data_IF_822650721368
#
_entry.id   IF_822650721368
#
_cell.length_a   1.000
_cell.length_b   1.000
_cell.length_c   1.000
_cell.angle_alpha   90.00
_cell.angle_beta   90.00
_cell.angle_gamma   90.00
#
_symmetry.space_group_name_H-M   'P 1'
#
loop_
_entity.id
_entity.type
_entity.pdbx_description
1 polymer ?
#
# COMPACT_ATOMS: atom_id res chain seq x y z
N UNK A 1 23.57 -6.70 -14.14
CA UNK A 1 23.24 -7.68 -15.23
C UNK A 1 22.33 -6.82 -15.80
N UNK A 2 22.44 -5.79 -16.74
CA UNK A 2 21.25 -5.08 -17.28
C UNK A 2 20.35 -5.76 -18.13
N UNK A 3 19.44 -6.27 -17.80
CA UNK A 3 18.65 -6.76 -18.90
C UNK A 3 18.63 -5.79 -20.11
N UNK A 4 18.23 -6.60 -21.29
CA UNK A 4 18.19 -5.77 -22.81
C UNK A 4 16.77 -5.17 -22.71
N UNK A 5 17.15 -4.10 -22.33
CA UNK A 5 15.64 -3.32 -23.02
C UNK A 5 15.12 -3.68 -24.38
N UNK A 6 14.53 -4.82 -24.50
CA UNK A 6 13.62 -5.29 -25.96
C UNK A 6 12.91 -4.16 -26.13
N UNK A 7 13.48 -2.93 -26.80
CA UNK A 7 12.09 -2.42 -27.79
C UNK A 7 11.12 -2.98 -29.09
N UNK A 8 10.19 -3.28 -27.65
CA UNK A 8 9.09 -4.55 -28.67
C UNK A 8 8.54 -3.69 -29.60
N UNK A 9 8.59 -4.32 -30.61
CA UNK A 9 7.75 -4.38 -32.19
C UNK A 9 6.56 -3.41 -31.95
N UNK A 10 6.53 -2.76 -33.44
CA UNK A 10 5.16 -1.73 -33.50
C UNK A 10 4.11 -1.99 -33.35
N UNK A 11 3.32 -2.55 -32.19
CA UNK A 11 2.09 -2.68 -31.80
C UNK A 11 1.09 -1.78 -32.40
N UNK A 12 0.82 -2.02 -33.89
CA UNK A 12 -0.95 -1.08 -34.04
C UNK A 12 -1.56 -0.51 -33.04
N UNK A 13 -1.28 0.28 -32.41
CA UNK A 13 -1.82 1.36 -31.00
C UNK A 13 -3.47 1.31 -31.87
N UNK A 14 -4.28 0.80 -30.93
CA UNK A 14 -5.83 0.78 -30.75
C UNK A 14 -6.65 2.11 -30.72
N UNK A 15 -7.44 2.24 -32.11
CA UNK A 15 -7.58 3.88 -32.25
C UNK A 15 -8.57 3.87 -30.34
N UNK A 16 -7.84 5.25 -29.61
CA UNK A 16 -8.48 5.94 -27.93
C UNK A 16 -10.17 5.76 -28.23
N UNK A 17 -10.94 5.21 -27.84
CA UNK A 17 -12.01 5.33 -27.29
C UNK A 17 -12.22 6.20 -25.79
N UNK A 18 -13.06 6.97 -26.01
CA UNK A 18 -12.70 7.91 -25.11
C UNK A 18 -14.19 8.25 -24.11
N UNK A 19 -14.61 7.60 -24.78
CA UNK A 19 -16.24 7.55 -24.30
C UNK A 19 -16.69 6.05 -23.16
N UNK A 20 -15.69 5.90 -23.01
CA UNK A 20 -15.28 4.15 -22.05
C UNK A 20 -16.31 3.31 -22.33
N UNK A 21 -17.66 3.08 -23.00
CA UNK A 21 -18.78 2.49 -23.08
C UNK A 21 -18.27 1.35 -23.37
N UNK A 22 -17.01 0.57 -23.96
CA UNK A 22 -16.58 -0.48 -24.52
C UNK A 22 -16.55 -1.60 -22.90
N UNK A 23 -17.38 -2.13 -22.43
CA UNK A 23 -16.99 -3.02 -21.50
C UNK A 23 -16.24 -4.39 -21.87
N UNK A 24 -16.73 -4.71 -22.99
CA UNK A 24 -15.68 -5.93 -23.87
C UNK A 24 -13.83 -5.65 -23.68
N UNK A 25 -14.19 -4.19 -24.03
CA UNK A 25 -12.47 -3.63 -24.19
C UNK A 25 -12.05 -3.62 -22.36
N UNK A 26 -12.76 -2.99 -21.85
CA UNK A 26 -11.94 -2.72 -20.38
C UNK A 26 -12.11 -4.07 -20.23
N UNK A 27 -12.39 -5.66 -20.22
CA UNK A 27 -12.73 -6.50 -19.23
C UNK A 27 -11.92 -7.55 -20.40
N UNK A 28 -11.20 -7.42 -21.41
CA UNK A 28 -10.70 -8.01 -22.57
C UNK A 28 -9.03 -9.06 -21.32
N UNK A 29 -8.71 -8.38 -20.72
CA UNK A 29 -7.38 -9.08 -20.30
C UNK A 29 -7.65 -9.81 -19.10
N UNK A 30 -9.43 -10.18 -18.34
CA UNK A 30 -9.39 -10.84 -17.34
C UNK A 30 -10.04 -12.19 -18.02
N UNK A 31 -10.53 -12.92 -17.19
CA UNK A 31 -11.11 -14.50 -17.48
C UNK A 31 -12.83 -14.05 -16.67
N UNK A 32 -14.12 -14.93 -16.75
CA UNK A 32 -15.24 -14.72 -16.36
C UNK A 32 -14.83 -14.82 -14.82
N UNK A 33 -13.88 -16.03 -14.08
CA UNK A 33 -13.58 -16.16 -13.04
C UNK A 33 -13.18 -14.71 -12.20
N UNK A 34 -12.46 -13.97 -12.58
CA UNK A 34 -11.97 -12.74 -12.08
C UNK A 34 -12.93 -11.77 -11.87
N UNK A 35 -14.12 -11.42 -13.28
CA UNK A 35 -15.02 -10.84 -12.55
C UNK A 35 -15.88 -11.25 -12.31
N UNK A 36 -16.37 -12.59 -12.08
CA UNK A 36 -17.33 -12.88 -10.81
C UNK A 36 -16.60 -12.82 -10.06
N UNK A 37 -15.26 -13.30 -9.34
CA UNK A 37 -14.33 -12.79 -7.91
C UNK A 37 -14.41 -11.50 -7.36
N UNK A 38 -14.44 -11.17 -8.38
CA UNK A 38 -14.77 -9.02 -8.41
C UNK A 38 -16.43 -8.58 -7.83
N UNK A 39 -16.97 -9.42 -8.22
CA UNK A 39 -18.45 -9.03 -8.16
C UNK A 39 -18.88 -9.85 -6.82
N UNK A 40 -18.30 -10.78 -6.53
CA UNK A 40 -18.14 -11.11 -5.24
C UNK A 40 -17.88 -10.14 -3.82
N UNK A 41 -16.43 -10.47 -3.96
CA UNK A 41 -15.40 -8.99 -3.53
C UNK A 41 -16.12 -8.06 -2.95
N UNK A 42 -16.49 -7.18 -4.50
CA UNK A 42 -17.20 -6.35 -3.78
C UNK A 42 -18.70 -5.88 -3.14
N UNK A 43 -19.44 -7.27 -3.48
CA UNK A 43 -20.84 -7.32 -2.66
C UNK A 43 -20.57 -7.65 -1.28
N UNK A 44 -19.57 -8.24 -1.20
CA UNK A 44 -18.84 -8.53 0.37
C UNK A 44 -18.48 -7.31 1.10
N UNK A 45 -17.81 -6.05 0.44
CA UNK A 45 -17.29 -5.08 1.05
C UNK A 45 -18.89 -3.82 1.00
N UNK A 46 -19.77 -3.91 0.54
CA UNK A 46 -20.99 -3.38 0.77
C UNK A 46 -21.45 -3.71 1.98
N UNK A 47 -21.14 -4.70 3.03
CA UNK A 47 -21.74 -4.71 3.89
C UNK A 47 -21.16 -4.06 5.40
N UNK A 48 -21.72 -2.66 5.59
CA UNK A 48 -21.17 -2.35 6.73
C UNK A 48 -20.64 -3.22 8.06
N UNK A 49 -21.39 -4.16 8.36
CA UNK A 49 -20.71 -5.07 9.21
C UNK A 49 -19.43 -5.88 9.62
N UNK A 50 -19.81 -6.52 7.84
CA UNK A 50 -18.67 -7.58 7.23
C UNK A 50 -17.21 -6.63 7.97
N UNK A 51 -17.27 -5.43 7.51
CA UNK A 51 -16.25 -4.06 7.18
C UNK A 51 -15.47 -3.76 8.30
N UNK A 52 -16.78 -3.55 9.44
CA UNK A 52 -16.67 -3.30 10.52
C UNK A 52 -15.88 -3.80 11.64
N UNK A 53 -16.16 -5.31 11.39
CA UNK A 53 -15.47 -6.41 11.97
C UNK A 53 -14.61 -7.31 11.12
N UNK A 54 -14.44 -6.93 9.91
CA UNK A 54 -13.10 -7.16 9.16
C UNK A 54 -12.01 -8.17 10.38
N UNK A 55 -11.28 -7.81 10.98
CA UNK A 55 -10.50 -8.21 12.07
C UNK A 55 -10.86 -9.49 12.94
N UNK A 56 -11.92 -9.36 13.20
CA UNK A 56 -12.62 -10.00 14.39
C UNK A 56 -12.78 -11.73 13.66
N UNK A 57 -13.70 -10.94 12.47
CA UNK A 57 -14.32 -12.42 11.71
C UNK A 57 -12.91 -13.12 10.74
N UNK A 58 -12.06 -12.49 10.33
CA UNK A 58 -10.32 -12.82 10.03
C UNK A 58 -9.65 -13.95 11.34
N UNK A 59 -9.63 -13.45 12.29
CA UNK A 59 -8.68 -13.99 13.68
C UNK A 59 -9.82 -15.49 13.40
N UNK A 60 -11.04 -15.09 13.55
CA UNK A 60 -12.26 -16.26 13.75
C UNK A 60 -11.96 -17.57 12.95
N UNK A 61 -12.19 -17.16 11.40
CA UNK A 61 -12.12 -17.55 10.23
C UNK A 61 -10.59 -18.57 9.91
N UNK A 62 -9.26 -17.89 10.35
CA UNK A 62 -8.40 -18.54 10.44
C UNK A 62 -8.19 -19.45 11.56
N UNK A 63 -8.40 -19.67 12.83
CA UNK A 63 -8.83 -20.28 13.74
C UNK A 63 -10.01 -21.84 13.46
N UNK A 64 -10.83 -21.31 13.01
CA UNK A 64 -11.49 -22.72 12.36
C UNK A 64 -11.03 -23.29 11.14
N UNK A 65 -10.30 -22.59 10.36
CA UNK A 65 -10.11 -23.27 8.71
C UNK A 65 -8.74 -23.71 8.97
N UNK A 66 -7.58 -23.40 9.76
CA UNK A 66 -6.26 -23.60 9.75
C UNK A 66 -5.70 -22.52 8.62
N UNK A 67 -4.27 -22.13 8.71
CA UNK A 67 -3.40 -21.48 8.07
C UNK A 67 -3.55 -21.54 6.59
N UNK A 68 -3.78 -23.14 6.00
CA UNK A 68 -3.49 -23.25 4.35
C UNK A 68 -5.19 -22.81 4.07
N UNK A 69 -6.11 -23.54 4.43
CA UNK A 69 -7.27 -23.31 3.64
C UNK A 69 -7.73 -21.91 4.09
N UNK A 70 -7.19 -21.26 4.89
CA UNK A 70 -7.35 -20.17 5.10
C UNK A 70 -6.93 -19.35 3.58
N UNK A 71 -5.51 -19.37 3.97
CA UNK A 71 -4.50 -18.87 2.46
C UNK A 71 -5.19 -18.75 1.02
N UNK A 72 -5.52 -20.07 0.97
CA UNK A 72 -6.39 -20.72 -0.07
C UNK A 72 -7.69 -19.74 -0.87
N UNK A 73 -8.32 -20.03 0.73
CA UNK A 73 -9.92 -19.10 0.23
C UNK A 73 -9.80 -17.58 0.22
N UNK A 74 -8.38 -17.12 0.81
CA UNK A 74 -8.20 -15.71 1.22
C UNK A 74 -7.44 -15.59 -1.09
N UNK A 75 -6.72 -15.93 -1.10
CA UNK A 75 -6.22 -16.23 -3.02
C UNK A 75 -6.91 -16.42 -3.78
N UNK A 76 -7.95 -17.04 -3.78
CA UNK A 76 -9.41 -17.33 -4.09
C UNK A 76 -10.40 -15.79 -4.18
N UNK A 77 -10.52 -14.43 -3.36
CA UNK A 77 -11.19 -14.34 -2.95
C UNK A 77 -10.73 -12.66 -2.49
N UNK A 78 -10.62 -12.28 -1.41
CA UNK A 78 -9.58 -10.88 -1.68
C UNK A 78 -8.79 -10.52 -1.49
N UNK A 79 -7.62 -11.26 -1.35
CA UNK A 79 -6.08 -11.31 -1.37
C UNK A 79 -5.85 -11.25 -3.15
N UNK A 80 -5.79 -12.48 -3.88
CA UNK A 80 -6.19 -12.59 -5.04
C UNK A 80 -6.98 -11.38 -5.79
N UNK A 81 -7.97 -10.73 -5.27
CA UNK A 81 -8.46 -9.80 -6.16
C UNK A 81 -8.10 -8.31 -5.76
N UNK A 82 -7.26 -7.95 -4.79
CA UNK A 82 -6.78 -6.88 -5.11
C UNK A 82 -4.49 -7.04 -4.70
N UNK A 83 -4.69 -8.42 -4.63
CA UNK A 83 -3.13 -8.55 -4.35
C UNK A 83 -2.53 -9.00 -5.85
N UNK A 84 -1.93 -8.42 -6.29
CA UNK A 84 -1.36 -9.29 -7.83
C UNK A 84 -0.54 -10.30 -7.69
N UNK A 85 0.65 -10.30 -6.23
CA UNK A 85 1.31 -11.85 -5.94
C UNK A 85 2.23 -11.51 -4.83
N UNK A 86 2.78 -12.31 -4.45
CA UNK A 86 3.71 -12.00 -3.22
C UNK A 86 4.91 -11.91 -3.42
N UNK A 87 5.40 -11.85 -4.50
CA UNK A 87 6.45 -11.63 -4.66
C UNK A 87 6.60 -11.46 -6.40
N UNK A 88 7.83 -10.75 -6.86
CA UNK A 88 8.21 -10.23 -8.30
C UNK A 88 8.39 -11.32 -9.34
N UNK A 89 8.55 -12.55 -8.97
CA UNK A 89 8.28 -13.74 -9.75
C UNK A 89 6.82 -14.02 -10.21
N UNK A 90 6.20 -13.91 -9.01
CA UNK A 90 4.41 -14.08 -8.90
C UNK A 90 3.65 -13.11 -9.70
N UNK A 91 4.23 -11.91 -9.78
CA UNK A 91 3.47 -11.40 -10.49
C UNK A 91 3.53 -11.14 -12.13
N UNK A 92 5.09 -11.72 -12.47
CA UNK A 92 5.27 -11.60 -13.71
C UNK A 92 4.23 -11.98 -15.00
N UNK A 93 3.41 -13.02 -14.66
CA UNK A 93 2.77 -13.61 -15.66
C UNK A 93 0.70 -12.73 -15.77
N UNK A 94 0.72 -12.11 -14.72
CA UNK A 94 -0.47 -10.65 -14.71
C UNK A 94 0.20 -9.87 -15.69
N UNK A 95 1.52 -9.17 -15.04
CA UNK A 95 2.43 -8.03 -16.06
C UNK A 95 2.20 -8.76 -17.62
N UNK A 96 3.06 -9.74 -17.84
CA UNK A 96 2.90 -10.11 -19.38
C UNK A 96 1.28 -10.13 -19.77
N UNK A 97 0.57 -10.73 -19.29
CA UNK A 97 -1.09 -10.77 -19.59
C UNK A 97 -1.29 -8.99 -19.92
N UNK A 98 -1.12 -8.59 -18.64
CA UNK A 98 -1.98 -7.04 -19.46
C UNK A 98 -1.25 -6.50 -20.69
N UNK A 99 -0.14 -6.50 -20.63
CA UNK A 99 1.24 -6.13 -21.82
C UNK A 99 0.15 -6.85 -23.05
N UNK A 100 0.05 -7.84 -22.92
CA UNK A 100 -0.10 -8.28 -24.94
C UNK A 100 -1.85 -7.76 -25.06
N UNK A 101 -2.36 -7.13 -24.18
CA UNK A 101 -3.42 -6.29 -24.32
C UNK A 101 -3.09 -4.87 -24.69
N UNK A 102 -1.63 -4.23 -24.64
CA UNK A 102 -1.47 -2.67 -24.67
C UNK A 102 -1.66 -2.37 -23.19
N UNK A 103 -2.01 -3.18 -22.17
CA UNK A 103 -2.27 -2.06 -20.99
C UNK A 103 -0.63 -2.36 -20.19
N UNK A 104 -0.27 -0.88 -19.41
CA UNK A 104 0.53 -1.26 -18.58
C UNK A 104 0.66 -1.17 -17.12
N UNK A 105 1.28 -1.31 -16.11
CA UNK A 105 1.15 -1.89 -14.76
C UNK A 105 2.44 -0.87 -13.75
N UNK A 106 1.66 -0.13 -12.56
CA UNK A 106 2.50 0.38 -11.97
C UNK A 106 2.93 -0.69 -10.69
N UNK A 107 3.19 -0.39 -10.11
CA UNK A 107 3.56 -1.76 -8.96
C UNK A 107 3.50 -0.66 -8.04
N UNK A 108 2.42 -1.31 -6.96
CA UNK A 108 2.42 -0.82 -5.49
C UNK A 108 2.55 -1.42 -4.53
N UNK A 109 4.00 -1.05 -4.09
CA UNK A 109 4.80 -2.24 -2.79
C UNK A 109 3.74 -1.68 -1.82
N UNK A 110 2.91 -2.26 -1.41
CA UNK A 110 1.84 -2.18 0.10
C UNK A 110 2.68 -2.99 1.25
N UNK A 111 4.01 -2.64 1.68
CA UNK A 111 4.54 -2.76 2.88
C UNK A 111 4.13 -1.72 3.73
N UNK A 112 3.56 -1.89 4.99
CA UNK A 112 3.24 -0.68 5.88
C UNK A 112 4.41 -0.96 7.15
N UNK A 113 4.54 -0.41 7.72
CA UNK A 113 5.81 -0.29 8.81
C UNK A 113 4.23 -0.06 10.14
N UNK A 114 4.35 -0.94 11.01
CA UNK A 114 3.47 -1.03 12.13
C UNK A 114 4.11 -0.60 13.42
N UNK A 115 3.86 1.09 13.13
CA UNK A 115 4.62 2.07 14.02
C UNK A 115 3.75 1.90 15.63
N UNK A 116 3.95 1.51 16.31
CA UNK A 116 2.91 1.84 17.81
C UNK A 116 2.42 3.38 18.22
N UNK A 117 1.57 3.71 18.78
CA UNK A 117 0.91 4.75 18.95
C UNK A 117 2.30 5.67 19.69
N UNK A 118 2.85 5.18 20.77
CA UNK A 118 4.13 5.57 21.35
C UNK A 118 5.09 5.98 21.10
N UNK A 119 5.39 5.17 19.51
CA UNK A 119 6.67 4.76 18.94
C UNK A 119 6.62 6.29 18.11
N UNK A 120 5.31 7.09 17.47
CA UNK A 120 5.03 7.92 16.76
C UNK A 120 4.88 9.17 17.38
N UNK A 121 4.21 9.10 18.84
CA UNK A 121 4.40 10.31 19.97
C UNK A 121 5.55 10.68 20.14
N UNK A 122 6.39 9.57 20.41
CA UNK A 122 7.75 10.02 20.30
C UNK A 122 8.47 11.05 19.15
N UNK A 123 8.47 10.00 18.45
CA UNK A 123 9.39 10.70 16.89
C UNK A 123 8.49 11.63 16.81
N UNK A 124 7.08 12.33 16.61
CA UNK A 124 6.93 13.57 16.48
C UNK A 124 6.99 15.04 17.38
N UNK A 125 7.18 14.36 18.35
CA UNK A 125 7.96 15.25 19.98
C UNK A 125 9.05 15.61 19.60
N UNK A 126 10.20 14.27 19.25
CA UNK A 126 11.54 14.74 18.82
C UNK A 126 12.34 15.43 17.82
N UNK A 127 11.06 15.51 16.87
CA UNK A 127 11.14 16.24 15.27
C UNK A 127 10.47 17.83 15.66
N UNK A 128 9.99 17.96 16.84
CA UNK A 128 10.02 19.34 17.33
C UNK A 128 10.39 20.03 18.24
N UNK A 129 11.80 19.21 19.22
CA UNK A 129 12.27 19.71 19.73
C UNK A 129 13.76 20.33 19.32
N UNK A 130 13.80 21.81 19.80
CA UNK A 130 15.48 22.11 19.42
C UNK A 130 16.24 21.40 20.14
N UNK A 131 17.82 21.44 18.89
CA UNK A 131 18.86 21.15 19.75
C UNK A 131 19.01 21.54 21.31
N UNK A 132 18.88 20.99 22.19
CA UNK A 132 18.67 21.59 23.72
C UNK A 132 18.30 21.74 24.74
N UNK A 133 17.01 20.99 24.04
CA UNK A 133 15.70 20.93 25.32
C UNK A 133 15.87 19.34 26.10
N UNK A 134 16.87 18.93 25.77
CA UNK A 134 16.37 17.05 26.30
C UNK A 134 17.28 16.78 27.62
N UNK A 135 17.84 17.73 27.93
CA UNK A 135 18.14 17.63 29.59
C UNK A 135 17.67 18.72 31.01
N UNK A 136 16.47 19.26 30.71
CA UNK A 136 15.88 19.88 31.73
C UNK A 136 14.32 19.57 32.08
N UNK A 137 14.16 18.47 32.08
CA UNK A 137 12.60 18.30 32.43
C UNK A 137 12.39 19.06 33.86
N UNK A 138 13.26 19.55 34.64
CA UNK A 138 13.30 20.54 36.11
C UNK A 138 13.41 21.88 35.51
N UNK A 139 12.27 22.44 35.90
CA UNK A 139 13.17 24.05 36.36
C UNK A 139 13.55 25.15 34.60
N UNK A 140 12.76 25.04 33.87
CA UNK A 140 13.14 26.46 32.93
C UNK A 140 11.72 26.60 32.98
N UNK A 141 12.02 28.61 32.78
CA UNK A 141 11.04 29.56 32.78
C UNK A 141 10.71 29.58 30.84
N UNK A 142 9.66 29.16 30.99
CA UNK A 142 8.87 29.60 29.40
C UNK A 142 9.47 30.58 28.79
N UNK A 143 10.45 30.64 27.81
CA UNK A 143 10.53 31.70 26.78
C UNK A 143 8.96 31.80 26.29
N UNK A 144 8.71 33.31 26.64
CA UNK A 144 7.20 33.85 26.09
C UNK A 144 7.54 33.94 24.60
N UNK A 145 7.98 34.23 24.14
CA UNK A 145 8.49 34.18 22.27
C UNK A 145 8.48 32.58 21.58
N UNK A 146 8.47 32.17 22.35
CA UNK A 146 7.81 30.58 21.39
C UNK A 146 6.75 30.14 21.17
N UNK A 147 6.11 31.25 19.61
CA UNK A 147 5.32 30.93 19.66
C UNK A 147 4.56 29.64 18.99
N UNK A 148 5.54 28.29 18.73
CA UNK A 148 4.84 26.99 18.88
C UNK A 148 5.43 26.38 19.44
N UNK A 149 4.71 25.35 20.63
CA UNK A 149 4.81 24.64 21.18
C UNK A 149 4.05 23.22 20.85
N UNK A 150 5.23 21.45 20.72
CA UNK A 150 4.33 20.44 20.37
C UNK A 150 3.59 20.09 21.39
N UNK A 151 2.00 19.57 21.44
CA UNK A 151 1.35 19.06 22.33
C UNK A 151 1.44 18.03 22.29
N UNK A 152 1.51 17.09 22.95
CA UNK A 152 1.45 15.31 23.33
C UNK A 152 0.60 15.13 22.67
N UNK A 153 -0.81 15.76 23.17
CA UNK A 153 -2.50 15.42 22.96
C UNK A 153 -2.65 15.21 21.16
N UNK A 154 -1.41 16.12 20.49
CA UNK A 154 -1.95 16.07 18.86
C UNK A 154 -0.49 15.49 18.78
N UNK A 155 0.08 14.46 19.15
CA UNK A 155 1.43 14.01 18.55
C UNK A 155 1.51 12.42 17.59
N UNK A 156 0.21 12.36 18.23
CA UNK A 156 -0.25 11.32 16.79
C UNK A 156 -1.04 11.87 16.12
N UNK A 157 -0.66 12.30 14.79
CA UNK A 157 -0.95 12.78 13.84
C UNK A 157 -2.12 11.70 13.05
N UNK A 158 -1.89 10.42 13.12
CA UNK A 158 -2.89 9.34 12.39
C UNK A 158 -4.23 8.77 13.49
N UNK A 159 -4.40 9.53 14.61
CA UNK A 159 -5.29 9.33 15.13
C UNK A 159 -6.58 10.22 14.67
N UNK A 160 -8.06 10.12 14.55
CA UNK A 160 -9.21 10.70 14.26
C UNK A 160 -9.28 11.68 12.94
N UNK A 161 -7.94 11.77 11.81
CA UNK A 161 -7.25 13.13 10.89
C UNK A 161 -7.96 11.92 9.50
N UNK A 162 -8.67 12.18 8.67
CA UNK A 162 -8.55 12.08 7.29
C UNK A 162 -7.21 12.47 6.96
N UNK A 163 -5.72 12.42 7.19
CA UNK A 163 -4.84 12.69 6.55
C UNK A 163 -4.00 11.44 5.96
N UNK A 164 -3.20 11.69 5.07
CA UNK A 164 -1.84 11.12 4.77
C UNK A 164 -1.20 10.71 6.10
N UNK A 165 -0.67 9.57 6.45
CA UNK A 165 -0.11 8.78 7.57
C UNK A 165 1.00 9.33 6.89
N UNK A 166 1.90 10.32 7.90
CA UNK A 166 3.04 10.68 8.23
C UNK A 166 3.97 9.64 8.65
N UNK A 167 5.09 9.37 7.53
CA UNK A 167 6.20 9.09 7.57
C UNK A 167 7.27 9.44 8.33
N UNK A 168 8.15 8.65 9.64
CA UNK A 168 8.98 9.32 10.12
C UNK A 168 10.23 9.05 9.25
N UNK A 169 11.38 10.08 8.94
CA UNK A 169 12.29 10.06 8.53
C UNK A 169 13.08 9.38 9.78
N UNK A 170 13.69 8.44 9.62
CA UNK A 170 14.41 7.90 10.73
C UNK A 170 16.08 8.28 11.37
N UNK A 171 16.68 8.01 9.43
CA UNK A 171 18.21 8.20 9.29
C UNK A 171 18.02 7.63 8.01
N UNK A 172 19.63 8.47 7.10
CA UNK A 172 19.70 7.83 5.69
C UNK A 172 19.77 6.75 5.25
N UNK A 173 20.43 5.34 5.63
CA UNK A 173 20.51 3.96 5.68
C UNK A 173 18.64 4.09 5.31
N UNK A 174 17.96 3.74 5.64
CA UNK A 174 16.55 3.71 6.08
C UNK A 174 16.00 4.55 4.47
N UNK A 175 16.45 5.69 4.35
CA UNK A 175 15.97 6.19 3.21
C UNK A 175 16.77 5.41 2.12
N UNK A 176 17.51 5.06 1.87
CA UNK A 176 18.28 4.36 0.87
C UNK A 176 17.54 3.22 0.54
N UNK A 177 17.04 2.45 1.40
CA UNK A 177 16.54 1.43 1.77
C UNK A 177 15.59 1.34 0.80
N UNK A 178 14.70 2.57 1.45
CA UNK A 178 13.03 2.78 0.60
C UNK A 178 13.52 3.21 -0.74
N UNK A 179 14.35 4.00 -1.03
CA UNK A 179 14.78 4.18 -2.53
C UNK A 179 15.24 2.77 -3.21
N UNK A 180 15.88 2.02 -3.26
CA UNK A 180 16.50 0.86 -3.43
C UNK A 180 14.96 -0.05 -3.50
N UNK A 181 14.09 0.18 -2.76
CA UNK A 181 12.87 -1.03 -2.98
C UNK A 181 12.46 -0.17 -4.65
N UNK A 182 11.90 1.20 -4.45
CA UNK A 182 11.02 1.94 -5.33
C UNK A 182 11.57 0.99 -6.72
N UNK A 183 13.28 1.70 -6.69
CA UNK A 183 13.70 1.20 -7.51
C UNK A 183 13.30 -0.22 -8.21
N UNK A 184 13.55 -1.02 -7.77
CA UNK A 184 13.37 -2.50 -8.16
C UNK A 184 11.94 -2.45 -7.90
N UNK A 185 11.06 -1.83 -7.20
CA UNK A 185 9.50 -2.16 -7.85
C UNK A 185 9.34 -1.24 -9.62
N UNK A 186 9.84 -0.09 -9.74
CA UNK A 186 10.06 -0.22 -10.86
C UNK A 186 10.46 -1.15 -12.17
N UNK A 187 11.29 -1.50 -11.53
CA UNK A 187 12.58 -2.52 -12.65
C UNK A 187 11.40 -3.95 -12.87
N UNK A 188 10.35 -4.40 -11.69
CA UNK A 188 9.86 -5.49 -11.63
C UNK A 188 8.56 -5.64 -12.81
N UNK A 189 8.10 -4.26 -13.16
CA UNK A 189 7.41 -3.32 -14.23
C UNK A 189 7.70 -2.91 -15.49
N UNK A 190 8.94 -2.70 -15.47
CA UNK A 190 9.38 -2.03 -16.80
C UNK A 190 10.37 -2.67 -17.77
N UNK A 191 10.12 -3.94 -17.90
CA UNK A 191 10.29 -4.70 -19.15
C UNK A 191 9.62 -5.00 -20.10
#
# INVERSE_FOLDING_TARGET
MLWPFSMSRNHPRDQLDLTFTDTRAAFQSKTTWEVFRGVLVYTLCTSRYLVEHNATLMKLFRKLLGQKLFHTVMRATFYGQFVAGADQASIRPQIENMRSFGVKSILDYSVEEDISTEEAEQAEMRSCSTPGEQEQELTVQKDPMARYHAHREFADRRVKVQSARTYFYMNEAQCEKNMETFLKSIEAVSG
#
